data_IF_545018599293
#
_entry.id   IF_545018599293
#
_cell.length_a   1.000
_cell.length_b   1.000
_cell.length_c   1.000
_cell.angle_alpha   90.00
_cell.angle_beta   90.00
_cell.angle_gamma   90.00
#
_symmetry.space_group_name_H-M   'P 1'
#
loop_
_entity.id
_entity.type
_entity.pdbx_description
1 polymer ?
#
# COMPACT_ATOMS: atom_id res chain seq x y z
N UNK A 1 37.68 -12.54 7.29
CA UNK A 1 36.74 -12.30 6.19
C UNK A 1 35.19 -13.01 6.64
N UNK A 2 35.08 -14.23 7.50
CA UNK A 2 33.64 -14.58 7.93
C UNK A 2 33.07 -13.68 8.58
N UNK A 3 33.80 -12.77 9.66
CA UNK A 3 33.04 -11.41 10.29
C UNK A 3 32.37 -10.39 9.32
N UNK A 4 32.95 -10.00 7.94
CA UNK A 4 32.21 -9.18 7.45
C UNK A 4 30.72 -9.52 6.76
N UNK A 5 31.47 -10.71 6.18
CA UNK A 5 30.10 -11.73 5.63
C UNK A 5 29.08 -11.62 6.50
N UNK A 6 29.35 -12.03 7.61
CA UNK A 6 28.40 -12.30 8.52
C UNK A 6 27.32 -10.39 8.77
N UNK A 7 28.07 -9.68 9.29
CA UNK A 7 27.68 -8.17 9.53
C UNK A 7 27.17 -8.18 8.22
N UNK A 8 27.89 -8.09 7.01
CA UNK A 8 26.86 -7.64 5.50
C UNK A 8 25.47 -8.30 5.33
N UNK A 9 25.56 -9.45 5.64
CA UNK A 9 24.38 -10.63 5.82
C UNK A 9 23.07 -10.21 6.84
N UNK A 10 23.71 -9.87 8.01
CA UNK A 10 22.61 -8.76 8.99
C UNK A 10 22.05 -7.50 8.76
N UNK A 11 23.21 -6.89 7.77
CA UNK A 11 22.73 -5.51 7.10
C UNK A 11 21.60 -5.78 6.12
N UNK A 12 21.92 -6.79 5.67
CA UNK A 12 20.83 -6.82 4.27
C UNK A 12 19.74 -7.61 4.57
N UNK A 13 19.51 -8.56 5.85
CA UNK A 13 18.19 -8.96 6.37
C UNK A 13 17.56 -7.68 7.20
N UNK A 14 18.00 -6.70 8.21
CA UNK A 14 17.70 -5.72 8.67
C UNK A 14 17.29 -4.93 7.70
N UNK A 15 17.88 -4.55 6.38
CA UNK A 15 17.07 -3.21 6.11
C UNK A 15 16.20 -3.81 4.99
N UNK A 16 16.20 -5.21 4.57
CA UNK A 16 15.46 -5.75 3.68
C UNK A 16 13.89 -5.97 4.55
N UNK A 17 13.77 -6.64 5.53
CA UNK A 17 13.04 -6.72 7.06
C UNK A 17 12.16 -5.19 7.04
N UNK A 18 12.93 -4.09 6.99
CA UNK A 18 12.61 -2.23 7.22
C UNK A 18 11.83 -2.05 5.71
N UNK A 19 12.74 -2.35 4.74
CA UNK A 19 11.57 -2.30 3.17
C UNK A 19 10.83 -3.37 3.06
N UNK A 20 10.38 -4.28 3.38
CA UNK A 20 9.38 -5.14 3.48
C UNK A 20 8.04 -4.55 4.12
N UNK A 21 8.38 -4.28 5.18
CA UNK A 21 7.42 -3.80 6.30
C UNK A 21 7.06 -2.15 6.20
N UNK A 22 8.29 -1.04 5.26
CA UNK A 22 7.37 -0.27 4.57
C UNK A 22 6.41 -0.45 3.27
N UNK A 23 6.75 -2.05 2.54
CA UNK A 23 6.00 -2.24 1.37
C UNK A 23 4.78 -2.84 2.09
N UNK A 24 4.21 -3.13 3.00
CA UNK A 24 3.04 -3.77 4.06
C UNK A 24 1.95 -2.46 4.14
N UNK A 25 3.05 -1.11 4.47
CA UNK A 25 2.28 0.03 5.09
C UNK A 25 1.91 0.59 3.71
N UNK A 26 2.61 0.84 2.81
CA UNK A 26 2.48 1.10 1.59
C UNK A 26 1.27 0.60 0.73
N UNK A 27 0.90 -0.48 0.63
CA UNK A 27 -0.26 -1.06 0.31
C UNK A 27 -1.34 -1.16 0.94
N UNK A 28 -1.30 -1.15 2.59
CA UNK A 28 -2.46 -0.57 3.62
C UNK A 28 -2.97 0.88 2.98
N UNK A 29 -1.77 1.72 2.41
CA UNK A 29 -2.24 3.03 2.53
C UNK A 29 -3.27 3.71 1.44
N UNK A 30 -3.39 2.47 0.29
CA UNK A 30 -3.61 2.66 -0.91
C UNK A 30 -5.00 2.03 -1.35
N UNK A 31 -5.83 1.81 -1.72
CA UNK A 31 -6.97 1.05 -2.19
C UNK A 31 -6.84 0.52 -3.47
N UNK A 32 -7.39 -0.49 -4.53
CA UNK A 32 -7.46 -0.76 -5.68
C UNK A 32 -7.51 0.34 -6.61
N UNK A 33 -8.26 1.42 -6.61
CA UNK A 33 -8.61 2.58 -7.46
C UNK A 33 -8.83 3.46 -6.23
N UNK A 34 -8.67 4.38 -6.74
CA UNK A 34 -8.54 5.91 -6.15
C UNK A 34 -8.95 6.82 -6.77
N UNK A 35 -10.41 7.28 -6.68
CA UNK A 35 -11.37 8.40 -7.62
C UNK A 35 -11.43 9.56 -6.82
N UNK A 36 -10.95 11.08 -7.44
CA UNK A 36 -10.63 12.29 -7.23
C UNK A 36 -11.18 13.24 -7.90
N UNK A 37 -11.87 14.12 -7.15
CA UNK A 37 -12.75 14.92 -8.00
C UNK A 37 -12.71 16.45 -6.93
N UNK A 38 -12.62 17.67 -8.12
CA UNK A 38 -12.18 19.02 -8.00
C UNK A 38 -13.66 19.43 -7.23
N UNK A 39 -14.58 18.84 -7.38
CA UNK A 39 -16.33 19.22 -6.97
C UNK A 39 -16.55 17.90 -6.40
N UNK A 40 -17.27 18.32 -5.13
CA UNK A 40 -17.99 17.04 -4.24
C UNK A 40 -19.30 16.47 -4.95
N UNK A 41 -19.18 15.17 -5.04
CA UNK A 41 -20.66 14.36 -5.79
C UNK A 41 -21.43 14.53 -5.02
N UNK A 42 -22.69 14.60 -5.35
CA UNK A 42 -23.88 14.74 -4.78
C UNK A 42 -24.32 13.73 -4.30
N UNK A 43 -25.03 13.31 -3.09
CA UNK A 43 -26.02 12.45 -2.68
C UNK A 43 -26.56 10.81 -3.56
N UNK A 44 -27.02 11.88 -4.23
CA UNK A 44 -27.71 11.26 -5.40
C UNK A 44 -27.01 10.33 -6.52
N UNK A 45 -25.73 10.95 -6.73
CA UNK A 45 -24.85 10.20 -7.76
C UNK A 45 -23.86 9.63 -6.90
N UNK A 46 -24.22 9.05 -5.57
CA UNK A 46 -23.15 8.26 -4.21
C UNK A 46 -24.44 6.87 -4.41
N UNK A 47 -25.83 7.53 -4.13
CA UNK A 47 -26.26 6.30 -3.92
C UNK A 47 -26.67 5.43 -5.61
N UNK A 48 -26.56 6.60 -6.48
CA UNK A 48 -27.00 5.63 -7.93
C UNK A 48 -25.92 4.50 -8.03
N UNK A 49 -24.28 5.38 -7.88
CA UNK A 49 -23.05 4.72 -7.94
C UNK A 49 -23.16 3.34 -6.82
N UNK A 50 -23.82 3.36 -5.26
CA UNK A 50 -24.05 2.08 -4.70
C UNK A 50 -25.35 1.38 -5.51
N UNK A 51 -26.26 1.72 -6.20
CA UNK A 51 -26.79 1.05 -6.89
C UNK A 51 -26.35 0.32 -7.80
N UNK A 52 -25.88 0.83 -9.11
CA UNK A 52 -24.99 0.23 -9.97
C UNK A 52 -23.97 -0.93 -9.41
N UNK A 53 -23.36 -0.67 -8.29
CA UNK A 53 -22.79 -1.85 -7.85
C UNK A 53 -23.36 -3.10 -6.98
N UNK A 54 -24.77 -2.91 -7.14
CA UNK A 54 -25.25 -4.52 -6.81
C UNK A 54 -25.71 -5.08 -7.89
N UNK A 55 -26.02 -4.03 -8.46
CA UNK A 55 -26.74 -4.76 -10.05
C UNK A 55 -25.44 -5.23 -10.94
N UNK A 56 -24.26 -5.22 -10.84
CA UNK A 56 -23.06 -5.85 -11.54
C UNK A 56 -22.63 -7.21 -10.91
N UNK A 57 -23.11 -8.16 -11.60
CA UNK A 57 -22.70 -9.32 -10.55
C UNK A 57 -20.87 -9.48 -10.70
N UNK A 58 -20.28 -8.65 -11.85
CA UNK A 58 -18.46 -8.94 -11.39
C UNK A 58 -18.34 -7.32 -10.87
N UNK A 59 -18.79 -7.03 -9.98
CA UNK A 59 -19.06 -5.38 -8.88
C UNK A 59 -19.12 -5.90 -7.95
N UNK A 60 -19.81 -6.91 -7.62
CA UNK A 60 -20.29 -7.53 -6.09
C UNK A 60 -19.11 -7.32 -5.08
N UNK A 61 -17.95 -7.58 -5.61
CA UNK A 61 -16.49 -7.78 -5.24
C UNK A 61 -15.85 -6.22 -4.55
N UNK A 62 -16.35 -5.36 -5.59
CA UNK A 62 -15.59 -3.85 -4.93
C UNK A 62 -16.76 -2.86 -3.85
N UNK A 63 -15.57 -2.82 -3.07
CA UNK A 63 -16.34 -2.07 -1.73
C UNK A 63 -16.19 -0.54 -2.06
N UNK A 64 -17.15 0.28 -1.80
CA UNK A 64 -16.67 1.97 -2.33
C UNK A 64 -16.69 2.67 -0.48
N UNK A 65 -15.74 2.87 -0.60
CA UNK A 65 -15.52 4.24 0.48
C UNK A 65 -15.55 5.74 0.14
N UNK A 66 -16.39 6.40 0.62
CA UNK A 66 -16.78 7.96 -0.07
C UNK A 66 -15.72 9.00 1.17
N UNK A 67 -14.99 9.77 0.89
CA UNK A 67 -14.45 11.12 1.77
C UNK A 67 -14.24 12.32 1.44
N UNK A 68 -13.79 13.54 1.84
CA UNK A 68 -13.47 14.28 1.85
C UNK A 68 -12.57 14.76 2.86
N UNK A 69 -11.57 15.49 2.68
CA UNK A 69 -10.34 16.15 3.65
C UNK A 69 -10.81 17.39 3.79
N UNK A 70 -11.19 17.82 4.83
CA UNK A 70 -10.84 19.74 5.18
C UNK A 70 -10.10 20.21 6.21
N UNK A 71 -9.25 21.66 5.84
CA UNK A 71 -8.36 21.95 6.91
C UNK A 71 -8.92 23.08 7.39
N UNK A 72 -8.82 23.06 9.02
CA UNK A 72 -9.85 23.57 9.62
C UNK A 72 -9.33 24.10 11.26
N UNK A 73 -10.45 24.69 11.81
CA UNK A 73 -10.30 24.63 13.07
C UNK A 73 -10.87 23.39 13.88
N UNK A 74 -10.13 22.73 15.09
CA UNK A 74 -11.02 21.80 16.10
C UNK A 74 -11.39 22.74 17.27
N UNK A 75 -12.35 23.17 17.84
CA UNK A 75 -12.82 23.46 19.29
C UNK A 75 -12.60 22.21 20.10
N UNK A 76 -11.95 22.11 21.82
CA UNK A 76 -12.56 22.07 22.34
C UNK A 76 -12.83 22.81 23.38
N UNK A 77 -13.73 22.24 24.69
CA UNK A 77 -14.06 23.13 26.31
C UNK A 77 -13.00 23.97 26.31
N UNK A 78 -11.70 23.85 26.11
CA UNK A 78 -10.03 23.94 26.76
C UNK A 78 -9.92 24.70 25.47
N UNK A 79 -9.30 24.55 24.60
CA UNK A 79 -8.25 24.61 23.61
C UNK A 79 -9.44 24.64 22.16
N UNK A 80 -8.11 25.51 21.04
CA UNK A 80 -8.52 25.79 19.75
C UNK A 80 -7.19 24.85 19.06
N UNK A 81 -7.36 24.03 18.12
CA UNK A 81 -5.85 23.78 17.56
C UNK A 81 -6.22 23.58 15.65
N UNK A 82 -5.30 23.55 14.83
CA UNK A 82 -5.70 23.99 13.85
C UNK A 82 -5.64 21.84 13.39
N UNK A 83 -6.61 21.56 12.86
CA UNK A 83 -6.91 20.10 12.56
C UNK A 83 -7.20 19.98 10.96
N UNK A 84 -6.68 18.54 10.72
CA UNK A 84 -7.03 18.15 9.44
C UNK A 84 -8.50 17.44 9.65
N UNK A 85 -9.53 17.94 9.01
CA UNK A 85 -11.00 16.38 9.29
C UNK A 85 -10.73 15.46 8.48
N UNK A 86 -10.84 14.36 8.37
CA UNK A 86 -11.30 13.24 7.15
C UNK A 86 -12.69 13.03 7.59
N UNK A 87 -13.77 13.44 6.39
CA UNK A 87 -14.77 13.01 6.60
C UNK A 87 -15.22 12.20 5.85
N UNK A 88 -16.06 10.96 6.18
CA UNK A 88 -16.21 9.66 5.31
C UNK A 88 -17.15 9.16 5.89
N UNK A 89 -17.49 7.99 4.78
CA UNK A 89 -19.00 7.22 5.04
C UNK A 89 -18.48 5.96 4.05
N UNK A 90 -18.25 5.13 4.86
CA UNK A 90 -17.45 3.80 4.97
C UNK A 90 -16.69 2.71 5.36
N UNK A 91 -15.90 1.91 5.01
CA UNK A 91 -14.22 1.22 5.76
C UNK A 91 -13.59 2.35 6.21
N UNK A 92 -12.91 2.83 7.29
CA UNK A 92 -11.96 4.06 7.22
C UNK A 92 -10.69 3.04 7.00
N UNK A 93 -10.28 2.13 7.36
CA UNK A 93 -9.47 1.84 6.32
C UNK A 93 -9.06 1.75 4.97
N UNK A 94 -9.62 2.18 4.07
CA UNK A 94 -9.80 2.35 2.29
C UNK A 94 -9.62 4.05 2.82
N UNK A 95 -10.10 5.13 3.27
CA UNK A 95 -9.71 6.13 3.88
C UNK A 95 -8.21 6.62 4.06
N UNK A 96 -8.02 6.45 5.73
CA UNK A 96 -6.69 6.13 5.96
C UNK A 96 -6.45 5.04 6.77
N UNK A 97 -4.80 4.90 6.81
CA UNK A 97 -4.58 3.60 7.64
C UNK A 97 -4.12 3.70 8.84
N UNK A 98 -4.96 3.96 9.90
CA UNK A 98 -4.66 4.06 11.23
C UNK A 98 -4.62 3.32 12.37
N UNK A 99 -3.56 2.89 13.20
CA UNK A 99 -3.63 2.27 14.15
C UNK A 99 -4.43 2.59 15.61
N UNK A 100 -5.44 1.85 15.72
CA UNK A 100 -6.62 2.30 16.92
C UNK A 100 -5.78 2.05 18.36
N UNK A 101 -5.40 2.82 19.12
CA UNK A 101 -5.03 2.58 20.24
C UNK A 101 -6.37 2.55 21.62
N UNK A 102 -7.50 3.19 21.55
CA UNK A 102 -8.62 2.83 22.36
C UNK A 102 -9.29 3.44 21.86
N UNK A 103 -10.80 2.73 22.07
CA UNK A 103 -12.65 2.93 21.76
C UNK A 103 -12.94 2.19 19.67
N UNK A 104 -12.96 3.26 19.47
CA UNK A 104 -12.70 2.64 17.89
C UNK A 104 -13.42 3.58 16.86
N UNK A 105 -12.95 3.56 15.30
CA UNK A 105 -13.47 4.30 14.67
C UNK A 105 -15.43 4.24 14.49
N UNK A 106 -15.32 5.91 14.21
CA UNK A 106 -16.92 6.00 13.63
C UNK A 106 -17.38 4.59 12.28
N UNK A 107 -18.93 4.48 12.89
CA UNK A 107 -19.09 2.89 11.83
C UNK A 107 -19.87 3.94 10.41
N UNK A 108 -19.64 2.97 9.40
CA UNK A 108 -20.50 3.50 8.17
C UNK A 108 -21.83 4.42 8.42
N UNK A 109 -21.75 5.91 7.87
CA UNK A 109 -23.47 6.21 8.23
C UNK A 109 -23.30 6.65 9.70
N UNK A 110 -22.40 6.58 11.05
CA UNK A 110 -22.64 7.44 11.78
C UNK A 110 -22.12 8.77 12.43
N UNK A 111 -23.19 9.49 11.94
CA UNK A 111 -23.25 11.01 11.75
C UNK A 111 -22.51 11.15 13.80
N UNK A 112 -21.91 12.83 13.73
CA UNK A 112 -21.63 13.21 15.00
C UNK A 112 -20.36 12.55 15.85
N UNK A 113 -19.85 11.61 15.19
CA UNK A 113 -18.69 11.02 16.16
C UNK A 113 -17.31 11.14 15.13
N UNK A 114 -16.65 11.30 15.83
CA UNK A 114 -15.03 11.03 15.21
C UNK A 114 -13.89 10.13 16.26
N UNK A 115 -12.98 9.94 15.47
CA UNK A 115 -11.84 9.23 16.27
C UNK A 115 -11.02 10.78 16.22
N UNK A 116 -9.91 10.38 17.41
CA UNK A 116 -8.94 11.43 16.95
C UNK A 116 -7.75 11.32 17.22
N UNK A 117 -6.56 11.65 16.57
CA UNK A 117 -5.32 11.37 16.39
C UNK A 117 -4.71 11.53 17.92
N UNK A 118 -3.54 11.15 18.32
CA UNK A 118 -2.86 11.39 19.50
C UNK A 118 -2.05 12.75 19.68
N UNK A 119 -1.87 13.06 18.28
CA UNK A 119 -1.67 14.53 18.32
C UNK A 119 -2.67 15.60 18.69
N UNK A 120 -3.97 15.80 18.22
CA UNK A 120 -4.74 16.44 18.37
C UNK A 120 -5.18 16.30 19.58
N UNK A 121 -5.60 15.05 20.27
CA UNK A 121 -5.56 15.23 21.83
C UNK A 121 -4.79 15.63 22.63
N UNK A 122 -3.81 15.78 22.17
CA UNK A 122 -2.46 16.04 23.23
C UNK A 122 -3.02 17.90 23.02
N UNK A 123 -3.27 18.83 21.96
CA UNK A 123 -3.38 19.68 21.49
C UNK A 123 -4.70 20.39 22.53
N UNK A 124 -5.75 19.59 21.94
CA UNK A 124 -7.12 20.65 22.75
C UNK A 124 -7.45 19.60 23.87
N UNK A 125 -6.45 18.23 24.60
CA UNK A 125 -7.07 18.28 26.25
C UNK A 125 -5.61 18.10 26.47
N UNK A 126 -4.73 18.30 26.05
CA UNK A 126 -3.74 17.71 26.97
C UNK A 126 -3.29 16.22 27.53
N UNK A 127 -4.46 15.71 27.18
CA UNK A 127 -4.29 14.06 27.04
C UNK A 127 -4.61 13.25 26.53
N UNK A 128 -4.81 11.82 26.39
CA UNK A 128 -4.90 10.94 25.50
C UNK A 128 -6.30 10.20 26.16
N UNK A 129 -6.51 10.80 27.76
CA UNK A 129 -8.32 10.32 28.40
C UNK A 129 -9.10 10.99 27.35
N UNK A 130 -9.47 11.10 26.07
CA UNK A 130 -10.33 12.09 25.29
C UNK A 130 -11.82 11.07 25.04
N UNK A 131 -12.06 9.92 25.29
CA UNK A 131 -13.39 8.93 24.47
C UNK A 131 -14.43 9.76 25.86
N UNK A 132 -15.37 9.61 24.41
CA UNK A 132 -17.05 10.34 25.10
C UNK A 132 -16.55 12.11 24.97
N UNK A 133 -15.25 12.95 24.99
CA UNK A 133 -15.76 14.25 25.12
C UNK A 133 -15.98 14.54 23.50
N UNK A 134 -16.41 16.00 23.94
CA UNK A 134 -17.34 16.68 22.75
C UNK A 134 -15.95 17.51 21.66
N UNK A 135 -16.16 17.46 20.64
CA UNK A 135 -15.05 18.49 19.60
C UNK A 135 -16.26 19.07 18.55
N UNK A 136 -15.65 20.51 18.26
CA UNK A 136 -16.21 21.08 17.40
C UNK A 136 -15.36 21.28 16.04
N UNK A 137 -15.85 20.72 15.02
CA UNK A 137 -15.00 21.59 13.99
C UNK A 137 -15.96 22.05 12.94
N UNK A 138 -15.35 23.24 12.30
CA UNK A 138 -16.00 23.76 11.49
C UNK A 138 -17.53 24.27 11.83
N UNK A 139 -17.95 24.56 12.62
CA UNK A 139 -19.30 24.35 13.53
C UNK A 139 -20.20 23.00 13.65
N UNK A 140 -19.81 21.95 13.73
CA UNK A 140 -20.52 20.65 13.45
C UNK A 140 -19.94 20.26 14.94
N UNK A 141 -20.76 19.87 16.06
CA UNK A 141 -20.24 19.30 16.91
C UNK A 141 -20.22 17.25 16.82
N UNK A 142 -19.11 17.02 17.05
CA UNK A 142 -18.46 15.49 17.22
C UNK A 142 -18.03 14.97 18.63
N UNK A 143 -19.18 13.86 18.92
CA UNK A 143 -18.76 12.78 20.10
C UNK A 143 -17.00 12.19 19.65
N UNK A 144 -15.90 12.51 20.47
CA UNK A 144 -15.00 11.31 20.24
C UNK A 144 -15.25 9.58 20.84
N UNK A 145 -14.64 8.76 19.94
CA UNK A 145 -15.62 7.76 20.39
C UNK A 145 -13.94 6.87 20.28
N UNK A 146 -13.42 7.58 19.80
CA UNK A 146 -11.92 6.47 19.35
C UNK A 146 -10.48 7.49 19.56
N UNK A 147 -9.40 6.94 19.67
CA UNK A 147 -7.98 7.29 19.81
C UNK A 147 -7.20 6.61 18.61
N UNK A 148 -6.75 7.26 18.03
CA UNK A 148 -5.14 6.35 16.63
C UNK A 148 -4.26 7.20 17.05
N UNK A 149 -3.12 6.67 16.86
CA UNK A 149 -1.79 6.87 16.45
C UNK A 149 -1.37 7.69 15.23
N UNK A 150 -1.44 8.91 15.37
CA UNK A 150 -0.25 9.70 14.41
C UNK A 150 -0.09 11.14 15.06
N UNK A 151 1.03 11.51 14.45
CA UNK A 151 1.89 12.46 14.82
C UNK A 151 1.24 13.85 14.21
N UNK A 152 0.23 13.51 12.78
CA UNK A 152 -0.30 15.04 12.39
C UNK A 152 -1.67 14.94 13.17
N UNK A 153 -2.27 16.23 13.42
CA UNK A 153 -3.15 16.60 14.29
C UNK A 153 -4.13 16.17 13.31
N UNK A 154 -5.27 15.16 13.47
CA UNK A 154 -6.55 14.70 12.30
C UNK A 154 -7.29 13.96 13.36
N UNK A 155 -8.58 14.33 12.12
CA UNK A 155 -9.65 13.61 12.99
C UNK A 155 -10.70 12.62 11.90
N UNK A 156 -11.09 11.81 12.24
CA UNK A 156 -11.88 10.99 11.17
C UNK A 156 -13.07 10.91 11.64
N UNK A 157 -13.82 11.38 11.11
CA UNK A 157 -15.46 11.68 11.27
C UNK A 157 -16.27 11.05 10.55
N UNK A 158 -17.53 10.66 11.18
CA UNK A 158 -18.09 9.81 10.15
C UNK A 158 -19.51 10.78 9.69
N UNK A 159 -19.86 10.08 8.38
CA UNK A 159 -20.66 11.09 7.97
C UNK A 159 -21.77 10.22 6.96
N UNK A 160 -23.19 10.52 6.69
CA UNK A 160 -23.89 10.35 6.12
C UNK A 160 -23.60 10.85 4.40
N UNK A 161 -24.21 9.98 3.45
CA UNK A 161 -24.33 10.20 2.14
C UNK A 161 -24.41 11.70 1.06
N UNK A 162 -25.94 12.38 1.86
CA UNK A 162 -25.88 13.65 1.74
C UNK A 162 -24.89 14.81 2.07
N UNK A 163 -24.15 14.41 3.02
CA UNK A 163 -23.18 15.14 2.62
C UNK A 163 -22.26 15.75 1.77
N UNK A 164 -22.13 14.58 0.66
CA UNK A 164 -21.55 14.96 -0.64
C UNK A 164 -20.16 14.51 -0.34
N UNK A 165 -19.15 14.31 -0.99
CA UNK A 165 -17.52 13.71 -1.14
C UNK A 165 -17.14 14.21 -2.52
N UNK A 166 -15.80 14.24 -2.12
CA UNK A 166 -14.84 14.55 -3.12
C UNK A 166 -13.59 13.58 -3.72
N UNK A 167 -13.94 12.59 -2.73
CA UNK A 167 -13.06 11.26 -3.19
C UNK A 167 -13.57 10.23 -3.20
N UNK A 168 -13.48 9.12 -3.89
CA UNK A 168 -14.10 7.63 -3.43
C UNK A 168 -13.05 6.55 -3.71
N UNK A 169 -12.75 5.39 -2.76
CA UNK A 169 -11.76 4.61 -2.74
C UNK A 169 -12.78 3.16 -3.27
N UNK A 170 -12.23 2.60 -3.90
CA UNK A 170 -12.71 1.14 -4.16
C UNK A 170 -11.67 0.27 -3.70
N UNK A 171 -12.21 -0.86 -3.13
CA UNK A 171 -11.46 -2.30 -2.60
C UNK A 171 -12.08 -3.46 -3.29
N UNK A 172 -11.33 -4.26 -3.25
CA UNK A 172 -11.69 -5.47 -3.70
C UNK A 172 -11.77 -5.76 -4.88
N UNK A 173 -12.57 -6.52 -5.90
CA UNK A 173 -12.43 -6.64 -7.20
C UNK A 173 -11.34 -7.57 -7.80
N UNK A 174 -11.31 -8.39 -7.51
CA UNK A 174 -10.03 -9.12 -8.19
C UNK A 174 -10.28 -10.08 -9.50
N UNK A 175 -11.99 -9.72 -10.18
CA UNK A 175 -12.29 -10.92 -10.98
C UNK A 175 -11.88 -9.98 -12.50
N UNK A 176 -12.08 -8.91 -12.51
CA UNK A 176 -12.15 -7.86 -13.94
C UNK A 176 -10.73 -6.84 -14.02
N UNK A 177 -10.72 -6.09 -14.87
CA UNK A 177 -10.01 -4.96 -14.90
C UNK A 177 -10.63 -3.88 -14.16
N UNK A 178 -9.67 -3.79 -12.65
CA UNK A 178 -10.37 -2.51 -11.82
C UNK A 178 -10.83 -1.43 -12.98
N UNK A 179 -10.01 -0.49 -13.24
CA UNK A 179 -10.08 1.00 -13.91
C UNK A 179 -11.27 0.52 -14.72
N UNK A 180 -11.57 -0.43 -15.62
CA UNK A 180 -12.74 -0.11 -16.31
C UNK A 180 -13.94 -0.20 -16.07
N UNK A 181 -13.62 -1.48 -15.10
CA UNK A 181 -15.03 -1.56 -14.28
C UNK A 181 -15.94 -0.09 -13.31
N UNK A 182 -14.71 0.36 -12.68
CA UNK A 182 -14.71 1.94 -12.15
C UNK A 182 -15.18 2.75 -13.01
N UNK A 183 -14.64 2.83 -14.31
CA UNK A 183 -15.37 3.81 -14.87
C UNK A 183 -16.38 3.93 -16.03
N UNK A 184 -16.86 2.12 -15.82
CA UNK A 184 -18.58 1.97 -16.31
C UNK A 184 -19.45 1.91 -15.06
N UNK A 185 -19.04 1.98 -13.94
CA UNK A 185 -19.96 2.49 -12.89
C UNK A 185 -20.24 3.92 -12.40
N UNK A 186 -19.18 4.16 -12.32
CA UNK A 186 -18.50 5.96 -12.60
C UNK A 186 -19.98 6.66 -13.82
N UNK A 187 -19.66 6.19 -14.99
CA UNK A 187 -20.49 6.55 -15.84
C UNK A 187 -22.04 6.29 -15.93
N UNK A 188 -22.37 5.43 -15.15
CA UNK A 188 -23.88 4.43 -14.73
C UNK A 188 -24.27 5.66 -13.96
N UNK A 189 -23.38 6.13 -12.40
CA UNK A 189 -23.76 7.37 -11.89
C UNK A 189 -23.78 8.66 -12.39
N UNK A 190 -23.48 9.09 -13.64
CA UNK A 190 -23.33 10.05 -14.07
C UNK A 190 -21.97 11.16 -13.52
N UNK A 191 -20.87 10.20 -12.84
CA UNK A 191 -20.27 10.86 -12.13
C UNK A 191 -18.61 11.24 -13.54
N UNK A 192 -18.48 10.61 -13.96
CA UNK A 192 -17.52 10.46 -15.22
C UNK A 192 -16.62 11.51 -15.72
N UNK A 193 -17.06 12.61 -15.68
CA UNK A 193 -17.10 13.58 -16.66
C UNK A 193 -16.11 14.32 -15.81
N UNK A 194 -15.91 14.61 -14.19
CA UNK A 194 -15.40 15.52 -13.38
C UNK A 194 -15.03 14.47 -12.49
N UNK A 195 -14.01 14.02 -12.39
CA UNK A 195 -13.49 13.03 -11.80
C UNK A 195 -11.99 12.57 -12.58
N UNK A 196 -11.00 12.29 -11.26
CA UNK A 196 -9.32 11.67 -11.96
C UNK A 196 -9.49 10.55 -11.44
N UNK A 197 -9.01 9.27 -12.14
CA UNK A 197 -9.21 8.00 -11.91
C UNK A 197 -7.57 7.80 -11.58
N UNK A 198 -7.14 7.29 -10.29
CA UNK A 198 -6.21 7.17 -9.83
C UNK A 198 -5.75 5.50 -9.51
N UNK A 199 -5.11 5.24 -10.59
CA UNK A 199 -4.48 3.48 -10.33
C UNK A 199 -3.01 3.36 -9.80
N UNK A 200 -2.95 3.12 -8.03
CA UNK A 200 -1.36 2.89 -7.83
C UNK A 200 -1.25 1.70 -8.07
N UNK A 201 -1.63 1.02 -8.07
CA UNK A 201 -0.96 -0.61 -8.51
C UNK A 201 0.04 -0.89 -9.08
N UNK A 202 0.45 -0.51 -10.43
CA UNK A 202 1.61 -0.64 -11.09
C UNK A 202 3.17 -0.09 -10.38
N UNK A 203 2.93 1.35 -10.22
CA UNK A 203 3.76 1.76 -9.27
C UNK A 203 4.16 0.84 -8.10
N UNK A 204 3.21 0.59 -7.47
CA UNK A 204 3.55 -0.31 -6.04
C UNK A 204 3.92 -1.21 -6.41
N UNK A 205 3.39 -2.27 -6.95
CA UNK A 205 4.00 -3.58 -7.92
C UNK A 205 5.32 -3.31 -7.86
N UNK A 206 6.12 -2.16 -8.88
CA UNK A 206 7.21 -2.26 -9.47
C UNK A 206 7.88 -1.99 -7.95
N UNK A 207 7.72 -0.90 -7.35
CA UNK A 207 8.58 -0.91 -5.54
C UNK A 207 8.17 -2.54 -5.02
N UNK A 208 7.70 -2.96 -4.96
CA UNK A 208 7.47 -4.10 -4.25
C UNK A 208 8.73 -5.37 -5.11
N UNK A 209 8.40 -5.37 -5.86
CA UNK A 209 9.34 -6.25 -6.84
C UNK A 209 11.18 -5.50 -6.62
N UNK A 210 11.09 -4.22 -6.32
CA UNK A 210 12.40 -3.69 -6.16
C UNK A 210 12.96 -4.29 -4.91
N UNK A 211 12.00 -4.06 -3.60
CA UNK A 211 12.21 -4.52 -2.46
C UNK A 211 12.49 -6.07 -2.59
N UNK A 212 12.22 -6.47 -3.28
CA UNK A 212 12.16 -8.30 -3.45
C UNK A 212 13.64 -8.88 -4.05
N UNK A 213 14.17 -7.79 -4.34
CA UNK A 213 15.54 -7.92 -5.50
C UNK A 213 16.10 -8.53 -4.81
N UNK A 214 16.59 -8.04 -3.10
CA UNK A 214 17.84 -8.67 -2.29
C UNK A 214 17.90 -10.16 -2.17
N UNK A 215 16.68 -10.44 -1.84
CA UNK A 215 16.49 -11.79 -1.90
C UNK A 215 16.49 -12.89 -3.04
N UNK A 216 16.77 -12.28 -4.11
CA UNK A 216 16.76 -12.39 -5.63
C UNK A 216 18.52 -13.47 -5.29
N UNK A 217 19.26 -11.82 -5.23
CA UNK A 217 20.34 -11.63 -5.32
C UNK A 217 21.18 -12.90 -4.24
N UNK A 218 20.23 -13.00 -3.08
CA UNK A 218 20.94 -14.13 -2.15
C UNK A 218 20.63 -15.34 -2.32
N UNK A 219 19.84 -15.95 -2.97
CA UNK A 219 19.46 -17.09 -3.66
C UNK A 219 20.28 -17.20 -4.99
N UNK A 220 20.52 -16.47 -5.29
CA UNK A 220 21.20 -16.53 -7.04
C UNK A 220 22.83 -16.52 -5.68
N UNK A 221 23.26 -16.05 -5.09
CA UNK A 221 24.73 -16.37 -4.84
C UNK A 221 25.34 -17.86 -4.18
N UNK A 222 23.83 -17.82 -3.25
CA UNK A 222 23.50 -19.68 -2.51
C UNK A 222 23.68 -20.65 -3.35
N UNK A 223 22.65 -20.22 -4.42
CA UNK A 223 22.70 -21.51 -5.82
C UNK A 223 24.26 -21.38 -6.80
N UNK A 224 25.01 -20.31 -6.82
CA UNK A 224 25.82 -20.53 -7.26
C UNK A 224 27.79 -21.24 -6.07
N UNK A 225 27.23 -20.94 -5.00
CA UNK A 225 28.00 -21.44 -4.12
C UNK A 225 27.52 -23.07 -3.81
N UNK A 226 26.49 -23.39 -4.19
CA UNK A 226 26.02 -25.16 -4.02
C UNK A 226 26.81 -25.45 -5.40
N UNK A 227 26.40 -24.76 -6.41
CA UNK A 227 27.09 -25.43 -7.44
C UNK A 227 28.30 -25.60 -7.86
N UNK A 228 29.02 -24.35 -6.79
CA UNK A 228 30.40 -24.79 -7.34
C UNK A 228 30.64 -26.26 -6.08
N UNK A 229 30.25 -26.49 -4.91
CA UNK A 229 30.31 -27.43 -4.48
C UNK A 229 29.89 -28.66 -5.25
N UNK A 230 28.86 -28.74 -5.69
CA UNK A 230 28.41 -30.19 -6.36
C UNK A 230 29.69 -29.97 -7.68
N UNK A 231 30.04 -29.36 -8.76
CA UNK A 231 31.22 -29.67 -9.33
C UNK A 231 32.60 -30.30 -8.62
N UNK A 232 32.13 -30.04 -7.79
CA UNK A 232 34.05 -30.36 -6.88
C UNK A 232 33.53 -31.67 -5.80
N UNK A 233 33.18 -32.39 -6.27
CA UNK A 233 32.53 -33.48 -5.90
C UNK A 233 32.10 -33.88 -4.37
N UNK A 234 30.78 -33.47 -4.17
CA UNK A 234 30.00 -33.14 -3.12
C UNK A 234 29.06 -34.48 -2.38
N UNK A 235 29.25 -34.22 -1.49
CA UNK A 235 28.42 -35.66 -1.24
C UNK A 235 27.25 -35.85 -1.74
N UNK A 236 26.54 -37.44 -1.93
CA UNK A 236 25.27 -37.12 -3.09
C UNK A 236 24.21 -36.72 -1.95
N UNK A 237 23.89 -36.55 -0.73
CA UNK A 237 23.22 -35.74 0.27
C UNK A 237 22.75 -34.55 -0.32
N UNK A 238 24.12 -33.68 -0.62
CA UNK A 238 23.61 -32.31 -0.95
C UNK A 238 23.36 -32.58 -2.06
N UNK A 239 23.74 -32.78 -3.56
CA UNK A 239 23.04 -33.02 -4.53
C UNK A 239 21.22 -33.38 -4.46
N UNK A 240 21.19 -34.09 -3.44
CA UNK A 240 19.66 -34.61 -3.32
C UNK A 240 18.61 -33.55 -2.82
N UNK A 241 19.22 -32.75 -2.07
CA UNK A 241 18.95 -31.06 -1.13
C UNK A 241 18.84 -30.21 -2.57
N UNK A 242 19.40 -29.75 -3.00
CA UNK A 242 19.39 -29.07 -4.81
C UNK A 242 18.73 -29.34 -5.23
N UNK A 243 18.24 -30.43 -5.58
CA UNK A 243 17.14 -31.43 -6.35
C UNK A 243 15.93 -31.30 -6.05
N UNK A 244 15.73 -31.52 -4.48
CA UNK A 244 14.48 -31.32 -3.64
C UNK A 244 14.24 -29.80 -4.14
N UNK A 245 14.77 -28.95 -3.07
CA UNK A 245 14.91 -27.78 -3.39
C UNK A 245 14.50 -27.11 -4.71
N UNK A 246 14.66 -27.20 -5.84
CA UNK A 246 14.75 -26.88 -7.34
C UNK A 246 13.47 -27.59 -7.23
N UNK A 247 12.99 -28.51 -7.30
CA UNK A 247 11.82 -29.49 -7.51
C UNK A 247 10.68 -28.65 -7.04
N UNK A 248 10.64 -28.30 -5.75
CA UNK A 248 9.97 -27.96 -5.00
C UNK A 248 9.40 -26.65 -4.97
N UNK A 249 10.58 -25.28 -5.38
CA UNK A 249 10.36 -24.04 -6.36
C UNK A 249 9.77 -24.17 -7.35
N UNK A 250 9.57 -25.28 -8.45
CA UNK A 250 9.66 -25.58 -9.68
C UNK A 250 7.38 -25.95 -9.64
N UNK A 251 7.30 -26.35 -8.36
CA UNK A 251 6.02 -26.62 -7.45
C UNK A 251 5.01 -25.71 -7.39
N UNK A 252 6.11 -24.94 -6.60
CA UNK A 252 5.31 -23.93 -5.62
C UNK A 252 5.37 -22.52 -6.37
N UNK A 253 6.13 -22.10 -7.33
CA UNK A 253 6.41 -20.93 -8.22
C UNK A 253 4.80 -20.66 -8.78
N UNK A 254 4.69 -21.79 -9.77
CA UNK A 254 3.25 -21.76 -10.67
C UNK A 254 2.21 -21.56 -9.65
N UNK A 255 2.14 -22.38 -8.19
CA UNK A 255 0.80 -22.52 -7.60
C UNK A 255 0.69 -20.75 -7.14
N UNK A 256 2.01 -20.08 -6.44
CA UNK A 256 2.20 -18.51 -6.28
C UNK A 256 1.40 -17.85 -7.43
N UNK A 257 1.85 -18.46 -8.86
CA UNK A 257 1.53 -16.96 -9.34
C UNK A 257 -0.31 -17.45 -10.25
N UNK A 258 -0.53 -18.44 -9.40
CA UNK A 258 -2.16 -18.48 -9.86
C UNK A 258 -3.14 -17.96 -8.68
N UNK A 259 -2.46 -16.97 -7.62
CA UNK A 259 -3.00 -16.17 -6.49
C UNK A 259 -3.27 -14.90 -7.22
N UNK A 260 -2.13 -14.48 -8.20
CA UNK A 260 -2.33 -13.26 -8.86
C UNK A 260 -3.56 -13.33 -9.28
N UNK A 261 -4.26 -11.88 -9.23
CA UNK A 261 -5.35 -11.74 -10.59
C UNK A 261 -5.18 -11.92 -11.60
N UNK A 262 -5.84 -12.13 -12.58
CA UNK A 262 -5.92 -12.58 -14.07
C UNK A 262 -5.34 -11.00 -14.98
N UNK A 263 -6.13 -9.95 -14.21
CA UNK A 263 -5.73 -8.57 -15.29
C UNK A 263 -4.15 -8.37 -15.06
N UNK A 264 -3.70 -8.79 -13.62
CA UNK A 264 -2.32 -8.95 -13.80
C UNK A 264 -1.06 -9.45 -15.10
N UNK A 265 -1.80 -10.86 -14.82
CA UNK A 265 -0.68 -11.86 -15.69
C UNK A 265 -0.87 -11.64 -17.90
N UNK A 266 -0.27 -11.84 -18.25
CA UNK A 266 -0.87 -11.86 -19.59
C UNK A 266 -1.17 -13.22 -19.75
N UNK A 267 -1.96 -12.81 -20.92
CA UNK A 267 -2.34 -13.90 -21.77
C UNK A 267 -1.62 -14.68 -22.05
N UNK A 268 -0.48 -14.48 -22.84
CA UNK A 268 0.32 -15.36 -23.09
C UNK A 268 1.86 -15.06 -22.89
N UNK A 269 3.02 -15.44 -22.32
CA UNK A 269 3.79 -14.69 -21.53
C UNK A 269 4.97 -14.36 -22.80
N UNK A 270 4.67 -14.17 -24.30
CA UNK A 270 5.55 -14.11 -25.38
C UNK A 270 4.44 -13.16 -25.50
N UNK A 271 3.89 -12.10 -24.70
CA UNK A 271 2.84 -11.43 -25.44
C UNK A 271 3.84 -9.90 -25.03
N UNK A 272 5.10 -9.62 -25.43
CA UNK A 272 5.86 -8.18 -26.19
C UNK A 272 4.37 -6.67 -26.07
N UNK A 273 3.87 -6.85 -26.39
CA UNK A 273 2.93 -5.34 -25.99
C UNK A 273 2.57 -5.67 -24.41
N UNK A 274 2.24 -6.43 -23.93
CA UNK A 274 1.69 -6.09 -22.22
C UNK A 274 2.99 -6.17 -21.78
N UNK A 275 4.24 -6.65 -21.58
CA UNK A 275 5.46 -5.89 -21.09
C UNK A 275 5.88 -4.34 -21.63
N UNK A 276 5.18 -4.24 -22.73
CA UNK A 276 6.06 -2.96 -22.92
C UNK A 276 5.44 -2.17 -22.81
N UNK A 277 4.44 -2.33 -22.61
CA UNK A 277 3.04 -1.76 -21.47
C UNK A 277 3.69 -0.55 -20.22
N UNK A 278 4.00 -1.83 -19.31
CA UNK A 278 4.04 -2.10 -17.84
C UNK A 278 4.96 -0.55 -17.65
N UNK A 279 6.16 -0.21 -17.93
CA UNK A 279 6.76 0.96 -17.74
C UNK A 279 6.27 2.01 -18.30
N UNK A 280 5.49 1.94 -19.26
CA UNK A 280 4.42 3.43 -19.22
C UNK A 280 3.18 3.65 -18.41
N UNK A 281 2.44 2.06 -18.06
CA UNK A 281 1.81 2.13 -16.50
C UNK A 281 2.36 2.42 -15.49
N UNK A 282 3.58 2.30 -15.21
CA UNK A 282 4.31 3.09 -14.02
C UNK A 282 4.55 4.49 -13.76
N UNK A 283 5.17 4.67 -15.06
CA UNK A 283 5.13 6.29 -15.15
C UNK A 283 3.52 7.36 -15.04
N UNK A 284 2.87 6.98 -15.83
CA UNK A 284 1.52 7.47 -16.01
C UNK A 284 0.81 7.06 -14.20
N UNK A 285 1.15 6.27 -13.48
CA UNK A 285 0.66 6.35 -12.70
C UNK A 285 1.33 7.18 -11.38
N UNK A 286 2.47 6.91 -11.66
CA UNK A 286 3.48 8.14 -10.46
C UNK A 286 2.44 9.37 -11.03
N UNK A 287 3.02 10.14 -12.16
CA UNK A 287 2.93 11.31 -12.85
C UNK A 287 0.93 11.54 -12.13
N UNK A 288 0.06 10.95 -12.64
CA UNK A 288 -1.22 11.34 -11.58
C UNK A 288 -1.04 11.70 -10.28
N UNK A 289 0.10 10.33 -9.28
CA UNK A 289 0.24 10.58 -8.13
C UNK A 289 0.33 11.80 -7.55
N UNK A 290 1.35 12.51 -8.33
CA UNK A 290 1.91 13.53 -8.27
C UNK A 290 1.27 14.56 -8.62
N UNK A 291 0.65 14.91 -9.44
CA UNK A 291 -0.82 15.93 -10.06
C UNK A 291 -1.74 16.11 -9.17
N UNK A 292 -2.58 14.89 -8.51
CA UNK A 292 -3.14 15.34 -7.61
C UNK A 292 -2.75 16.40 -6.44
N UNK A 293 -3.84 16.69 -6.17
CA UNK A 293 -3.67 17.55 -4.48
C UNK A 293 -3.61 16.61 -3.58
N UNK A 294 -2.29 16.63 -2.71
CA UNK A 294 -2.12 15.63 -1.65
C UNK A 294 -2.93 15.53 -0.64
N UNK A 295 -3.58 14.86 0.13
CA UNK A 295 -4.27 14.49 1.58
C UNK A 295 -2.97 13.61 1.91
N UNK A 296 -3.81 13.86 3.60
CA UNK A 296 -2.94 13.03 4.52
C UNK A 296 -2.30 11.55 4.62
N UNK A 297 -3.44 11.29 3.53
CA UNK A 297 -2.68 9.34 2.92
C UNK A 297 -1.93 9.80 2.14
N UNK A 298 -1.66 10.21 0.75
CA UNK A 298 -0.90 10.70 -0.08
C UNK A 298 0.30 11.04 0.64
N UNK A 299 0.44 12.12 1.58
CA UNK A 299 1.42 12.30 2.68
C UNK A 299 2.36 11.17 3.03
N UNK A 300 1.34 10.25 3.96
CA UNK A 300 2.07 9.22 4.17
C UNK A 300 2.75 8.26 3.66
N UNK A 301 1.76 7.92 2.40
CA UNK A 301 2.24 6.92 1.28
C UNK A 301 3.57 7.12 0.86
N UNK A 302 3.84 8.86 0.81
CA UNK A 302 5.14 9.46 -0.29
C UNK A 302 5.80 8.92 0.97
N UNK A 303 5.69 9.27 2.14
CA UNK A 303 6.68 9.03 3.23
C UNK A 303 7.18 7.46 3.25
N UNK A 304 6.17 6.63 3.17
CA UNK A 304 6.58 5.40 3.26
C UNK A 304 7.51 5.02 1.96
N UNK A 305 6.75 5.38 0.62
CA UNK A 305 7.98 4.97 -0.17
C UNK A 305 9.31 5.27 -0.52
N UNK A 306 9.83 6.75 0.56
CA UNK A 306 10.66 6.91 0.64
C UNK A 306 11.43 6.26 1.38
N UNK A 307 11.25 5.84 2.62
CA UNK A 307 11.55 4.64 3.58
C UNK A 307 12.10 3.61 3.43
N UNK A 308 11.07 2.74 2.21
CA UNK A 308 10.96 1.48 1.09
C UNK A 308 12.28 1.95 0.08
N UNK A 309 12.66 2.48 -0.53
CA UNK A 309 13.44 3.34 -1.69
C UNK A 309 14.62 3.00 -0.57
N UNK A 310 14.85 3.97 0.90
CA UNK A 310 16.17 4.01 1.23
C UNK A 310 16.59 2.41 1.89
N UNK A 311 15.17 1.41 2.49
CA UNK A 311 16.14 0.44 2.81
C UNK A 311 15.74 -0.91 1.62
N UNK A 312 15.30 -0.62 1.03
CA UNK A 312 15.40 -1.63 -0.30
C UNK A 312 16.65 -1.54 -1.12
N UNK A 313 17.07 -0.25 -1.14
CA UNK A 313 18.22 -0.09 -2.00
C UNK A 313 19.68 -0.10 -1.10
N UNK A 314 19.58 -0.15 0.46
CA UNK A 314 20.83 -0.67 1.23
C UNK A 314 21.19 -1.93 0.90
N UNK A 315 20.12 -2.39 0.98
CA UNK A 315 19.42 -4.31 0.69
C UNK A 315 19.98 -4.85 -0.28
N UNK A 316 19.71 -4.26 -1.44
CA UNK A 316 20.21 -4.24 -2.51
C UNK A 316 21.79 -4.29 -2.59
N UNK A 317 22.31 -3.24 -1.97
CA UNK A 317 24.04 -2.74 -1.79
C UNK A 317 25.02 -4.17 -0.83
N UNK A 318 23.88 -4.33 -0.25
CA UNK A 318 24.48 -5.34 0.82
C UNK A 318 24.54 -6.79 0.07
N UNK A 319 23.53 -7.03 -0.57
CA UNK A 319 23.18 -8.24 -1.19
C UNK A 319 24.23 -8.44 -2.77
N UNK A 320 24.53 -7.11 -3.20
CA UNK A 320 24.96 -7.42 -4.71
C UNK A 320 26.94 -7.04 -4.21
N UNK A 321 26.87 -6.65 -2.64
CA UNK A 321 28.90 -7.06 -2.19
C UNK A 321 28.61 -8.48 -1.94
N UNK A 322 27.57 -9.39 -1.10
CA UNK A 322 27.81 -10.13 -0.86
C UNK A 322 28.31 -11.08 -2.13
N UNK A 323 26.69 -11.06 -3.09
CA UNK A 323 27.65 -11.64 -4.46
C UNK A 323 28.64 -11.40 -5.25
N UNK A 324 28.89 -10.26 -5.15
CA UNK A 324 30.55 -10.05 -5.56
C UNK A 324 31.68 -11.03 -4.33
N UNK A 325 31.11 -10.77 -3.70
CA UNK A 325 32.44 -11.61 -2.54
C UNK A 325 32.21 -13.18 -3.00
N UNK A 326 31.60 -13.62 -3.32
CA UNK A 326 31.36 -14.76 -3.81
C UNK A 326 31.73 -15.43 -4.94
N UNK A 327 31.77 -14.21 -5.99
CA UNK A 327 32.68 -14.68 -7.62
C UNK A 327 34.08 -14.76 -7.05
N UNK A 328 34.91 -13.40 -6.65
CA UNK A 328 35.80 -13.38 -6.47
C UNK A 328 36.63 -14.83 -5.60
N UNK A 329 36.29 -15.54 -5.03
CA UNK A 329 36.63 -16.67 -4.11
C UNK A 329 37.05 -17.53 -4.80
N UNK A 330 36.30 -17.37 -6.11
CA UNK A 330 36.02 -18.56 -7.31
C UNK A 330 37.30 -18.23 -8.14
N UNK A 331 37.57 -16.98 -8.28
CA UNK A 331 38.59 -16.94 -9.40
C UNK A 331 39.72 -16.83 -8.57
N UNK A 332 39.84 -16.75 -7.50
CA UNK A 332 41.33 -16.72 -6.72
C UNK A 332 41.72 -18.65 -6.70
N UNK A 333 40.72 -19.27 -6.33
CA UNK A 333 41.04 -21.08 -6.67
C UNK A 333 41.50 -21.35 -7.67
N UNK A 334 40.80 -20.59 -9.02
CA UNK A 334 40.83 -21.20 -10.40
C UNK A 334 42.40 -20.91 -10.56
N UNK A 335 42.99 -19.94 -10.02
CA UNK A 335 44.40 -19.27 -10.74
C UNK A 335 45.50 -20.35 -9.68
N UNK A 336 45.21 -20.69 -8.61
CA UNK A 336 46.37 -21.87 -8.06
C UNK A 336 46.13 -22.98 -8.35
N UNK A 337 45.39 -23.48 -9.12
CA UNK A 337 45.78 -24.71 -10.04
C UNK A 337 46.17 -24.41 -11.35
#
# INVERSE_FOLDING_TARGET
MKIRKAVLLLACAVSWGIAVWFAGRLWAAYPLVSVRSDVPVTGRQLEALRSALRQEDGASALVPAFWSQAEGSAESRWETCGITAILYCGEYDAVYPAVLLEGRFPAAQENGKCAVSTAAAWQLWGSEDVLGQELEIEGDIYRVCGLFRSSASLALCGESLDHGFSNIEFWGGYAAPPVETVQQLLRAAGIAQQVTLYFPFPWMAALTAYALCPAGLVLLAAARTLGGRVRRGCPKETCWFVLGGAFLLALVLPALLRLLPPWITPARWSDFSYWGGLLPAVGKAIETGFSLNPCAKDVLAKWNTLGLLIAATLANAAAGKLMLSSCLLYTSDAADE
#
